data_IF_207288681150
#
_entry.id   IF_207288681150
#
_cell.length_a   1.000
_cell.length_b   1.000
_cell.length_c   1.000
_cell.angle_alpha   90.00
_cell.angle_beta   90.00
_cell.angle_gamma   90.00
#
_symmetry.space_group_name_H-M   'P 1'
#
loop_
_entity.id
_entity.type
_entity.pdbx_description
1 polymer ?
#
# COMPACT_ATOMS: atom_id res chain seq x y z
N UNK A 1 15.44 46.13 -30.32
CA UNK A 1 16.94 46.27 -30.40
C UNK A 1 17.38 46.32 -31.96
N UNK A 2 18.17 46.92 -32.23
CA UNK A 2 18.44 47.10 -33.51
C UNK A 2 20.54 47.14 -33.49
N UNK A 3 20.61 46.36 -34.69
CA UNK A 3 22.18 46.45 -34.95
C UNK A 3 22.23 46.00 -36.53
N UNK A 4 23.39 47.06 -36.90
CA UNK A 4 23.64 47.08 -38.73
C UNK A 4 25.08 46.18 -38.47
N UNK A 5 25.12 45.67 -39.94
CA UNK A 5 26.22 44.95 -39.98
C UNK A 5 26.60 45.23 -41.40
N UNK A 6 27.99 45.21 -42.09
CA UNK A 6 28.68 44.90 -43.50
C UNK A 6 28.41 43.33 -44.26
N UNK A 7 28.27 43.35 -45.30
CA UNK A 7 27.89 41.95 -45.32
C UNK A 7 29.04 40.54 -45.20
N UNK A 8 30.17 40.83 -44.44
CA UNK A 8 30.82 40.38 -44.13
C UNK A 8 30.46 40.01 -42.61
N UNK A 9 29.64 40.80 -42.01
CA UNK A 9 29.24 40.34 -40.37
C UNK A 9 30.00 41.64 -39.86
N UNK A 10 30.83 42.52 -40.37
CA UNK A 10 31.44 43.46 -39.53
C UNK A 10 30.29 44.33 -39.00
N UNK A 11 30.88 44.35 -37.36
CA UNK A 11 29.61 45.62 -36.99
C UNK A 11 29.27 46.91 -36.89
N UNK A 12 28.92 47.45 -37.60
CA UNK A 12 28.93 49.01 -37.97
C UNK A 12 28.00 49.71 -37.22
N UNK A 13 26.93 49.66 -36.14
CA UNK A 13 26.28 50.09 -35.10
C UNK A 13 25.20 49.25 -34.79
N UNK A 14 24.62 50.12 -33.15
CA UNK A 14 23.91 49.22 -32.67
C UNK A 14 23.34 50.23 -31.57
N UNK A 15 21.79 50.64 -31.51
CA UNK A 15 21.26 51.13 -30.57
C UNK A 15 21.37 50.43 -28.74
N UNK A 16 20.82 51.73 -28.23
CA UNK A 16 21.26 51.53 -26.38
C UNK A 16 20.11 50.16 -26.07
N UNK A 17 19.24 49.94 -27.02
CA UNK A 17 18.46 48.64 -26.46
C UNK A 17 18.82 47.21 -26.78
N UNK A 18 19.71 47.31 -27.88
CA UNK A 18 20.83 46.09 -28.26
C UNK A 18 21.79 46.01 -27.18
N UNK A 19 22.43 47.53 -26.86
CA UNK A 19 23.88 46.90 -26.27
C UNK A 19 22.97 47.20 -24.41
N UNK A 20 22.43 47.74 -24.39
CA UNK A 20 21.26 46.83 -23.07
C UNK A 20 20.77 45.55 -22.91
N UNK A 21 20.61 44.93 -23.90
CA UNK A 21 20.00 43.88 -23.75
C UNK A 21 21.24 42.56 -23.98
N UNK A 22 22.40 43.21 -24.79
CA UNK A 22 23.42 42.00 -24.59
C UNK A 22 24.93 42.64 -23.60
N UNK A 23 24.84 43.32 -22.86
CA UNK A 23 25.36 43.82 -21.96
C UNK A 23 26.86 44.36 -22.60
N UNK A 24 26.78 45.16 -23.87
CA UNK A 24 28.22 45.53 -24.05
C UNK A 24 27.78 47.11 -24.57
N UNK A 25 28.85 47.37 -24.07
CA UNK A 25 28.83 49.32 -24.80
C UNK A 25 29.48 49.07 -26.29
N UNK A 26 29.24 50.09 -27.32
CA UNK A 26 29.29 50.21 -28.77
C UNK A 26 30.70 50.18 -28.98
N UNK A 27 31.30 50.74 -28.47
CA UNK A 27 33.44 50.50 -28.22
C UNK A 27 33.57 49.51 -28.53
N UNK A 28 32.81 48.09 -27.52
CA UNK A 28 33.21 47.10 -27.59
C UNK A 28 32.73 46.23 -28.82
N UNK A 29 31.78 46.48 -29.70
CA UNK A 29 31.04 45.80 -30.63
C UNK A 29 31.64 46.45 -32.12
N UNK A 30 31.72 47.51 -31.95
CA UNK A 30 31.89 48.48 -33.85
C UNK A 30 33.16 48.08 -34.24
N UNK A 31 33.33 47.82 -35.13
CA UNK A 31 34.40 47.19 -35.97
C UNK A 31 34.57 45.38 -35.74
N UNK A 32 33.74 44.76 -34.37
CA UNK A 32 34.19 43.43 -34.46
C UNK A 32 33.03 42.59 -35.44
N UNK A 33 33.33 41.38 -35.48
CA UNK A 33 32.30 40.94 -36.46
C UNK A 33 31.09 39.94 -35.41
N UNK A 34 30.14 39.54 -36.09
CA UNK A 34 28.85 39.09 -35.63
C UNK A 34 29.34 37.88 -34.68
N UNK A 35 30.03 36.97 -35.14
CA UNK A 35 30.69 36.17 -34.15
C UNK A 35 30.68 36.03 -33.17
N UNK A 36 31.34 37.16 -32.81
CA UNK A 36 31.65 37.45 -31.38
C UNK A 36 30.94 37.21 -30.11
N UNK A 37 28.94 37.27 -30.92
CA UNK A 37 27.96 37.33 -30.21
C UNK A 37 27.15 35.75 -30.03
N UNK A 38 27.85 34.87 -30.99
CA UNK A 38 27.55 33.62 -30.94
C UNK A 38 28.44 32.39 -30.83
N UNK A 39 28.05 31.59 -30.13
CA UNK A 39 28.59 29.86 -29.96
C UNK A 39 29.92 29.97 -30.95
N UNK A 40 30.61 30.07 -30.57
CA UNK A 40 31.68 29.24 -30.91
C UNK A 40 31.73 28.08 -31.62
N UNK A 41 31.27 27.14 -31.51
CA UNK A 41 30.66 26.00 -32.18
C UNK A 41 29.63 26.15 -33.65
N UNK A 42 29.08 26.69 -33.04
CA UNK A 42 28.14 27.10 -33.85
C UNK A 42 28.71 27.90 -35.16
N UNK A 43 29.67 28.90 -35.05
CA UNK A 43 30.52 29.62 -36.11
C UNK A 43 30.71 29.22 -36.86
N UNK A 44 31.47 27.55 -36.57
CA UNK A 44 32.46 26.73 -37.21
C UNK A 44 31.29 25.61 -38.38
N UNK A 45 30.06 25.84 -38.02
CA UNK A 45 29.14 24.71 -38.96
C UNK A 45 28.83 26.24 -40.18
N UNK A 46 28.42 24.65 -41.08
CA UNK A 46 27.87 25.54 -42.66
C UNK A 46 26.48 26.03 -42.34
N UNK A 47 25.65 25.66 -41.64
CA UNK A 47 24.55 26.51 -41.41
C UNK A 47 24.96 28.07 -40.93
N UNK A 48 25.85 28.66 -40.41
CA UNK A 48 26.13 29.96 -39.90
C UNK A 48 27.39 30.73 -41.44
N UNK A 49 27.71 29.74 -41.87
CA UNK A 49 28.29 30.24 -43.24
C UNK A 49 27.44 30.80 -43.97
N UNK A 50 26.42 29.89 -44.49
CA UNK A 50 24.91 29.51 -45.46
C UNK A 50 23.81 30.74 -44.79
N UNK A 51 23.92 30.91 -43.55
CA UNK A 51 23.36 32.06 -42.61
C UNK A 51 23.75 33.39 -43.28
N UNK A 52 25.03 33.74 -43.41
CA UNK A 52 25.55 35.01 -44.14
C UNK A 52 25.90 34.97 -45.88
N UNK A 53 25.73 34.03 -45.86
CA UNK A 53 25.68 33.60 -47.71
C UNK A 53 24.28 33.99 -48.03
N UNK A 54 23.22 33.66 -47.78
CA UNK A 54 22.02 33.76 -47.88
C UNK A 54 21.74 35.44 -47.32
N UNK A 55 21.76 36.03 -46.67
CA UNK A 55 22.05 37.79 -46.66
C UNK A 55 23.07 38.59 -47.99
N UNK A 56 23.82 38.15 -48.02
CA UNK A 56 24.61 38.47 -48.97
C UNK A 56 23.58 38.28 -50.36
N UNK A 57 22.77 37.30 -51.00
CA UNK A 57 22.40 37.14 -51.74
C UNK A 57 21.00 38.14 -51.91
N UNK A 58 20.89 38.61 -50.44
CA UNK A 58 19.35 39.24 -50.38
C UNK A 58 18.55 38.75 -49.89
N UNK A 59 18.71 37.52 -49.01
CA UNK A 59 17.46 36.86 -48.75
C UNK A 59 17.63 37.07 -47.37
N UNK A 60 16.45 37.38 -46.80
CA UNK A 60 16.35 37.69 -44.77
C UNK A 60 16.27 36.41 -44.31
N UNK A 61 16.91 36.89 -43.00
CA UNK A 61 16.44 35.63 -42.45
C UNK A 61 15.74 36.18 -40.91
N UNK A 62 14.84 35.27 -40.45
CA UNK A 62 14.46 35.52 -38.91
C UNK A 62 14.13 34.41 -38.37
N UNK A 63 13.85 34.21 -37.08
CA UNK A 63 13.71 33.41 -36.25
C UNK A 63 14.24 33.66 -34.47
N UNK A 64 14.62 32.77 -33.54
CA UNK A 64 14.82 32.53 -32.18
C UNK A 64 16.10 32.25 -32.62
N UNK A 65 16.73 33.34 -31.70
CA UNK A 65 18.36 32.94 -31.74
C UNK A 65 19.24 33.29 -30.07
N UNK A 66 19.90 31.97 -29.73
CA UNK A 66 20.94 32.15 -28.87
C UNK A 66 21.32 32.86 -29.43
N UNK A 67 22.21 34.06 -28.36
CA UNK A 67 23.79 34.92 -28.58
C UNK A 67 24.11 34.84 -27.63
N UNK A 68 25.60 35.27 -27.51
CA UNK A 68 26.22 35.37 -25.99
C UNK A 68 26.42 36.71 -26.05
N UNK A 69 25.83 37.00 -24.89
CA UNK A 69 26.26 38.63 -24.16
C UNK A 69 27.79 38.47 -24.12
N UNK A 70 27.96 39.99 -23.19
CA UNK A 70 29.38 40.62 -22.42
C UNK A 70 28.88 38.75 -21.12
N UNK A 71 30.22 38.80 -21.10
CA UNK A 71 30.77 37.61 -19.98
C UNK A 71 30.17 36.52 -20.22
N UNK A 72 29.65 36.22 -21.65
CA UNK A 72 29.10 34.66 -21.63
C UNK A 72 27.49 34.20 -21.29
N UNK A 73 27.12 35.23 -21.23
CA UNK A 73 25.38 35.67 -20.93
C UNK A 73 24.90 35.26 -21.95
N UNK A 74 24.11 34.22 -21.51
CA UNK A 74 23.47 33.59 -22.57
C UNK A 74 21.63 34.55 -22.60
N UNK A 75 21.64 34.86 -24.37
CA UNK A 75 20.60 36.15 -24.62
C UNK A 75 19.72 35.83 -25.69
N UNK A 76 18.75 35.32 -25.31
CA UNK A 76 17.61 34.60 -26.63
C UNK A 76 16.87 35.85 -27.13
N UNK A 77 16.92 36.40 -28.19
CA UNK A 77 16.48 36.75 -29.07
C UNK A 77 15.38 36.48 -30.58
N UNK A 78 14.23 37.08 -30.55
CA UNK A 78 13.79 37.04 -31.87
C UNK A 78 13.79 38.10 -32.29
N UNK A 79 14.57 37.35 -33.75
CA UNK A 79 15.13 38.70 -34.42
C UNK A 79 14.90 38.45 -35.88
N UNK A 80 15.02 39.27 -36.71
CA UNK A 80 15.31 39.18 -38.12
C UNK A 80 16.25 40.26 -38.52
N UNK A 81 16.67 39.57 -39.60
CA UNK A 81 17.68 40.39 -40.77
C UNK A 81 17.57 40.37 -41.79
N UNK A 82 17.89 41.88 -42.20
CA UNK A 82 17.48 42.54 -43.52
C UNK A 82 18.35 43.37 -44.35
N UNK A 83 18.72 42.31 -45.42
CA UNK A 83 19.69 43.14 -46.27
C UNK A 83 19.14 44.91 -46.73
N UNK A 84 19.87 45.27 -46.48
CA UNK A 84 19.47 46.34 -47.10
C UNK A 84 20.27 47.30 -48.76
N UNK A 85 19.61 47.22 -49.56
CA UNK A 85 19.90 47.24 -51.10
C UNK A 85 20.02 48.80 -51.37
N UNK A 86 21.32 49.04 -52.26
CA UNK A 86 21.88 50.27 -53.17
C UNK A 86 20.48 50.48 -54.20
N UNK A 87 20.64 51.53 -55.03
CA UNK A 87 19.78 51.97 -55.79
C UNK A 87 20.10 51.37 -57.01
N UNK A 88 20.58 50.30 -57.15
CA UNK A 88 21.28 49.32 -58.52
C UNK A 88 20.73 47.73 -57.90
N UNK A 89 20.11 47.87 -56.41
CA UNK A 89 19.36 46.50 -55.88
C UNK A 89 19.98 45.63 -55.86
N UNK A 90 21.33 46.09 -55.21
CA UNK A 90 22.50 44.92 -54.89
C UNK A 90 22.13 45.20 -52.90
N UNK A 91 22.43 44.87 -52.60
CA UNK A 91 22.73 44.50 -50.70
C UNK A 91 24.41 44.97 -50.41
N UNK A 92 24.08 46.15 -49.77
CA UNK A 92 25.05 46.94 -48.97
C UNK A 92 25.55 46.58 -47.63
N UNK A 93 24.24 46.04 -46.72
CA UNK A 93 24.39 46.78 -45.83
C UNK A 93 23.60 45.45 -45.02
N UNK A 94 23.54 44.50 -43.34
CA UNK A 94 22.49 44.15 -43.23
C UNK A 94 22.22 45.08 -42.35
N UNK A 95 20.24 44.72 -41.71
CA UNK A 95 20.00 45.17 -40.67
C UNK A 95 19.28 44.45 -39.62
N UNK A 96 19.50 44.14 -38.41
CA UNK A 96 18.83 43.20 -37.59
C UNK A 96 17.73 44.24 -36.40
N UNK A 97 16.64 43.71 -36.67
CA UNK A 97 15.76 43.71 -35.76
C UNK A 97 15.65 42.84 -34.45
N UNK A 98 15.18 42.83 -33.23
CA UNK A 98 15.75 42.35 -32.30
C UNK A 98 14.61 42.20 -31.13
N UNK A 99 13.97 41.16 -30.22
CA UNK A 99 13.23 41.62 -29.32
C UNK A 99 14.10 40.69 -28.46
N UNK A 100 14.12 40.89 -26.88
CA UNK A 100 14.74 40.16 -26.30
C UNK A 100 13.77 39.00 -25.25
N UNK A 101 13.76 37.94 -25.93
CA UNK A 101 13.02 37.07 -25.42
C UNK A 101 13.55 35.86 -24.37
N UNK A 102 14.42 36.29 -23.76
CA UNK A 102 15.43 35.29 -23.19
C UNK A 102 14.57 34.68 -21.66
N UNK A 103 13.44 35.57 -21.44
CA UNK A 103 12.17 35.28 -19.86
C UNK A 103 11.70 34.25 -20.55
N UNK A 104 10.99 35.09 -21.68
CA UNK A 104 10.23 34.09 -22.51
C UNK A 104 10.61 32.51 -22.75
N UNK A 105 11.71 32.36 -23.41
CA UNK A 105 12.20 30.94 -23.36
C UNK A 105 12.04 30.65 -21.82
N UNK A 106 13.34 30.99 -21.45
CA UNK A 106 13.58 30.34 -20.25
C UNK A 106 12.73 29.99 -19.19
N UNK A 107 11.31 30.58 -19.23
CA UNK A 107 10.46 30.68 -18.76
C UNK A 107 9.26 28.87 -19.61
N UNK A 108 9.23 28.92 -20.66
CA UNK A 108 8.81 28.26 -21.19
C UNK A 108 9.57 26.78 -21.03
N UNK A 109 11.04 26.79 -21.23
CA UNK A 109 11.60 25.35 -20.69
C UNK A 109 11.58 24.76 -19.50
N UNK A 110 11.38 26.33 -18.77
CA UNK A 110 11.07 25.46 -17.21
C UNK A 110 9.76 24.76 -17.07
N UNK A 111 9.07 25.36 -17.44
CA UNK A 111 7.31 24.55 -18.09
C UNK A 111 7.68 23.54 -18.13
N UNK A 112 8.52 23.37 -19.81
CA UNK A 112 8.28 22.10 -20.25
C UNK A 112 8.93 21.17 -19.21
N UNK A 113 9.72 21.02 -18.62
CA UNK A 113 10.63 20.06 -17.54
C UNK A 113 9.97 20.06 -16.74
N UNK A 114 8.91 21.17 -15.55
CA UNK A 114 8.21 20.53 -14.96
C UNK A 114 6.59 19.92 -15.17
N UNK A 115 6.47 19.99 -16.47
CA UNK A 115 5.45 19.37 -17.14
C UNK A 115 5.98 18.16 -17.09
N UNK A 116 6.92 17.49 -18.01
CA UNK A 116 7.86 16.52 -17.46
C UNK A 116 7.44 15.67 -16.40
N UNK A 117 8.27 16.13 -15.29
CA UNK A 117 8.30 15.63 -14.25
C UNK A 117 7.03 15.62 -13.36
N UNK A 118 6.09 16.54 -13.34
CA UNK A 118 4.61 16.59 -13.18
C UNK A 118 4.04 15.03 -13.61
N UNK A 119 4.31 14.56 -15.27
CA UNK A 119 3.52 13.44 -15.55
C UNK A 119 3.79 12.06 -15.51
N UNK A 120 5.33 12.28 -15.04
CA UNK A 120 6.20 11.06 -14.43
C UNK A 120 5.50 10.60 -13.15
N UNK A 121 5.70 11.88 -12.17
CA UNK A 121 5.19 11.40 -10.75
C UNK A 121 3.67 11.03 -10.88
N UNK A 122 2.74 11.96 -11.58
CA UNK A 122 1.18 11.48 -11.85
C UNK A 122 1.25 9.97 -12.41
N UNK A 123 1.74 9.11 -13.40
CA UNK A 123 2.08 8.00 -13.85
C UNK A 123 2.59 7.03 -12.10
N UNK A 124 3.19 7.62 -11.91
CA UNK A 124 3.77 6.57 -10.54
C UNK A 124 2.78 6.37 -9.70
N UNK A 125 2.16 7.43 -9.08
CA UNK A 125 0.94 7.98 -8.37
C UNK A 125 -0.49 7.18 -9.03
N UNK A 126 -0.21 6.83 -10.30
CA UNK A 126 -1.45 5.87 -10.68
C UNK A 126 -1.40 4.22 -10.72
N UNK A 127 -0.22 3.76 -11.08
CA UNK A 127 0.41 2.90 -10.95
C UNK A 127 0.49 2.02 -9.24
N UNK A 128 0.53 3.06 -8.16
CA UNK A 128 0.65 2.90 -6.62
C UNK A 128 -0.49 2.58 -6.31
N UNK A 129 -1.92 3.61 -6.80
CA UNK A 129 -2.95 3.06 -6.43
C UNK A 129 -3.78 2.36 -7.11
N UNK A 130 -3.60 1.76 -8.73
CA UNK A 130 -4.03 0.24 -8.88
C UNK A 130 -3.31 -1.06 -7.84
N UNK A 131 -2.24 -1.02 -7.37
CA UNK A 131 -1.60 -1.70 -6.59
C UNK A 131 -2.36 -1.97 -4.98
N UNK A 132 -2.65 -0.25 -4.63
CA UNK A 132 -3.41 -0.43 -3.38
C UNK A 132 -4.83 -0.93 -3.52
N UNK A 133 -5.27 -1.00 -4.54
CA UNK A 133 -6.46 -1.25 -4.97
C UNK A 133 -6.77 -2.74 -4.95
N UNK A 134 -5.77 -3.58 -5.40
CA UNK A 134 -5.38 -5.19 -5.42
C UNK A 134 -5.16 -5.72 -4.22
N UNK A 135 -4.61 -4.66 -3.42
CA UNK A 135 -4.16 -5.32 -1.85
C UNK A 135 -5.31 -5.15 -0.96
N UNK A 136 -6.15 -4.18 -1.14
CA UNK A 136 -7.31 -3.74 -0.46
C UNK A 136 -8.12 -4.88 -1.08
N UNK A 137 -8.10 -5.29 -1.75
CA UNK A 137 -9.59 -6.46 -2.99
C UNK A 137 -9.02 -7.67 -1.74
N UNK A 138 -7.26 -8.02 -2.15
CA UNK A 138 -6.50 -8.97 -1.03
C UNK A 138 -7.37 -9.13 0.29
N UNK A 139 -7.04 -7.93 1.05
CA UNK A 139 -7.55 -8.03 2.19
C UNK A 139 -9.02 -8.02 2.75
N UNK A 140 -10.21 -7.60 1.79
CA UNK A 140 -11.04 -7.71 2.06
C UNK A 140 -11.95 -9.55 2.07
N UNK A 141 -10.88 -10.13 1.07
CA UNK A 141 -11.62 -11.66 1.03
C UNK A 141 -10.51 -12.09 2.00
N UNK A 142 -9.69 -11.72 2.72
CA UNK A 142 -9.05 -12.28 3.95
C UNK A 142 -9.75 -12.29 5.03
N UNK A 143 -10.49 -11.19 4.92
CA UNK A 143 -11.69 -10.56 6.30
C UNK A 143 -12.63 -11.62 6.17
N UNK A 144 -13.23 -11.93 5.00
CA UNK A 144 -14.36 -12.62 4.81
C UNK A 144 -14.15 -14.16 4.57
N UNK A 145 -12.86 -14.48 4.90
CA UNK A 145 -12.44 -15.81 5.26
C UNK A 145 -12.41 -15.78 6.26
N UNK A 146 -11.53 -14.84 7.44
CA UNK A 146 -11.62 -15.05 8.73
C UNK A 146 -12.66 -14.80 9.56
N UNK A 147 -14.20 -14.27 8.97
CA UNK A 147 -15.25 -14.30 9.03
C UNK A 147 -15.96 -15.36 9.14
N UNK A 148 -15.57 -16.35 8.57
CA UNK A 148 -16.39 -18.01 8.20
C UNK A 148 -15.46 -18.58 9.37
N UNK A 149 -14.65 -18.33 9.46
CA UNK A 149 -13.70 -18.87 10.63
C UNK A 149 -14.09 -18.98 11.78
N UNK A 150 -13.95 -17.96 12.35
CA UNK A 150 -14.67 -17.22 13.24
C UNK A 150 -16.48 -17.58 13.54
N UNK A 151 -17.10 -18.08 12.71
CA UNK A 151 -18.61 -18.05 12.88
C UNK A 151 -18.56 -20.00 12.71
N UNK A 152 -17.42 -20.49 12.18
CA UNK A 152 -17.09 -22.10 12.87
C UNK A 152 -16.68 -22.31 14.26
N UNK A 153 -15.85 -21.83 14.83
CA UNK A 153 -15.33 -21.65 16.14
C UNK A 153 -16.31 -21.32 17.09
N UNK A 154 -17.25 -20.88 17.17
CA UNK A 154 -18.33 -19.98 17.77
C UNK A 154 -19.47 -21.37 17.47
N UNK A 155 -19.51 -21.90 16.42
CA UNK A 155 -20.60 -22.96 16.16
C UNK A 155 -19.95 -24.62 17.07
N UNK A 156 -18.53 -24.59 16.65
CA UNK A 156 -18.00 -25.80 17.24
C UNK A 156 -18.06 -25.90 19.26
N UNK A 157 -18.12 -23.99 19.35
CA UNK A 157 -17.85 -24.09 20.47
C UNK A 157 -19.63 -24.55 21.59
N UNK A 158 -20.54 -24.07 20.79
CA UNK A 158 -22.12 -24.45 20.98
C UNK A 158 -22.08 -26.02 21.04
N UNK A 159 -21.23 -26.70 20.20
CA UNK A 159 -21.44 -28.31 20.37
C UNK A 159 -21.19 -28.81 20.83
N UNK A 160 -19.72 -28.49 21.59
CA UNK A 160 -19.32 -28.65 22.67
C UNK A 160 -19.45 -28.24 24.10
N UNK A 161 -20.50 -27.37 23.91
CA UNK A 161 -21.90 -27.44 25.92
C UNK A 161 -22.76 -28.04 25.46
N UNK A 162 -23.11 -28.34 24.57
CA UNK A 162 -24.06 -29.46 24.22
C UNK A 162 -23.34 -30.97 24.71
N UNK A 163 -22.17 -31.19 24.41
CA UNK A 163 -21.41 -32.89 24.55
C UNK A 163 -21.79 -32.39 25.97
N UNK A 164 -21.13 -31.56 26.51
CA UNK A 164 -20.65 -31.25 28.44
C UNK A 164 -22.41 -32.15 28.52
N UNK A 165 -22.95 -30.88 28.37
CA UNK A 165 -24.78 -31.24 29.32
C UNK A 165 -25.09 -33.23 29.08
N UNK A 166 -24.36 -33.52 28.05
CA UNK A 166 -24.82 -35.06 27.97
C UNK A 166 -23.80 -36.01 28.61
N UNK A 167 -22.61 -35.14 29.05
CA UNK A 167 -21.57 -35.58 30.00
C UNK A 167 -21.92 -35.52 31.25
N UNK A 168 -22.75 -34.40 31.58
CA UNK A 168 -22.90 -34.02 33.38
C UNK A 168 -24.24 -35.05 33.57
N UNK A 169 -25.13 -35.63 32.79
CA UNK A 169 -26.66 -35.99 33.02
C UNK A 169 -26.26 -37.81 32.66
N UNK A 170 -24.40 -38.32 31.67
CA UNK A 170 -24.41 -39.48 32.28
C UNK A 170 -23.55 -39.66 33.23
N UNK A 171 -22.76 -38.95 33.68
CA UNK A 171 -22.04 -39.05 34.89
C UNK A 171 -23.22 -39.06 36.15
N UNK A 172 -24.10 -38.16 36.31
CA UNK A 172 -25.30 -38.44 37.43
C UNK A 172 -25.90 -39.44 37.21
N UNK A 173 -25.61 -40.06 36.42
CA UNK A 173 -27.11 -41.27 35.93
C UNK A 173 -25.96 -42.69 36.61
N UNK A 174 -24.92 -42.65 36.21
CA UNK A 174 -23.80 -43.38 36.70
C UNK A 174 -23.18 -43.55 38.09
N UNK A 175 -23.56 -42.38 38.43
CA UNK A 175 -23.34 -41.95 40.25
C UNK A 175 -24.43 -42.55 40.98
N UNK A 176 -25.80 -42.65 40.35
CA UNK A 176 -27.01 -43.41 40.72
C UNK A 176 -26.59 -44.78 40.77
N UNK A 177 -26.05 -45.37 39.88
CA UNK A 177 -25.85 -46.80 39.95
C UNK A 177 -24.79 -47.17 40.45
N UNK A 178 -23.87 -46.77 41.01
CA UNK A 178 -22.34 -46.83 41.68
C UNK A 178 -23.24 -47.18 42.88
N UNK A 179 -23.93 -46.00 43.22
CA UNK A 179 -24.97 -46.09 44.90
C UNK A 179 -25.80 -47.30 45.35
N UNK A 180 -26.82 -47.43 43.87
CA UNK A 180 -27.13 -49.02 44.43
C UNK A 180 -26.41 -50.17 44.58
N UNK A 181 -25.17 -50.26 43.71
CA UNK A 181 -23.83 -51.33 43.72
C UNK A 181 -23.38 -51.51 45.41
N UNK A 182 -23.21 -50.44 45.96
CA UNK A 182 -22.80 -49.51 46.84
C UNK A 182 -23.68 -50.87 48.32
N UNK A 183 -25.04 -49.91 48.03
CA UNK A 183 -26.08 -50.47 48.94
C UNK A 183 -26.05 -51.76 49.04
N UNK A 184 -26.35 -52.52 47.56
CA UNK A 184 -26.14 -54.23 47.50
C UNK A 184 -25.46 -54.41 48.46
N UNK A 185 -24.12 -54.13 48.05
CA UNK A 185 -22.69 -54.87 48.68
C UNK A 185 -22.86 -54.50 50.27
N UNK A 186 -23.20 -53.86 50.92
CA UNK A 186 -23.57 -53.36 52.24
C UNK A 186 -24.50 -54.70 52.42
N UNK A 187 -26.08 -54.70 51.79
CA UNK A 187 -27.01 -55.64 52.10
C UNK A 187 -26.27 -57.03 52.57
N UNK A 188 -25.41 -57.11 51.04
CA UNK A 188 -24.35 -58.70 51.65
C UNK A 188 -24.10 -58.92 52.44
N UNK A 189 -22.89 -58.10 52.72
CA UNK A 189 -21.91 -57.93 53.53
C UNK A 189 -23.26 -58.04 54.83
N UNK A 190 -24.19 -57.77 54.96
CA UNK A 190 -24.97 -58.04 56.69
C UNK A 190 -25.88 -59.08 56.32
N UNK A 191 -25.96 -59.71 55.34
CA UNK A 191 -26.38 -61.26 55.04
C UNK A 191 -25.09 -62.10 55.36
N UNK A 192 -23.98 -62.05 55.09
CA UNK A 192 -23.08 -62.57 55.12
C UNK A 192 -22.94 -63.08 56.51
N UNK A 193 -22.71 -62.03 57.17
CA UNK A 193 -22.44 -61.53 58.81
C UNK A 193 -23.06 -62.25 59.61
N UNK A 194 -24.92 -62.01 59.30
CA UNK A 194 -25.88 -63.38 59.80
C UNK A 194 -25.44 -64.48 59.49
N UNK A 195 -25.20 -64.86 58.38
CA UNK A 195 -24.67 -66.48 58.13
C UNK A 195 -23.78 -67.14 58.65
N UNK A 196 -22.28 -65.60 59.02
CA UNK A 196 -21.27 -66.38 59.82
C UNK A 196 -21.79 -66.78 61.32
N UNK A 197 -22.77 -65.59 61.51
CA UNK A 197 -22.84 -65.59 63.26
C UNK A 197 -23.67 -67.61 63.12
N UNK A 198 -24.70 -67.70 62.25
CA UNK A 198 -25.39 -69.05 62.06
C UNK A 198 -25.02 -70.09 61.89
N UNK A 199 -24.16 -69.63 61.29
CA UNK A 199 -22.86 -71.18 61.26
C UNK A 199 -21.98 -71.24 62.67
N UNK A 200 -21.75 -69.97 63.16
CA UNK A 200 -20.83 -70.53 64.30
C UNK A 200 -21.96 -71.35 65.80
N UNK A 201 -23.02 -70.66 65.25
CA UNK A 201 -24.10 -71.52 66.57
C UNK A 201 -24.68 -72.70 65.83
N UNK A 202 -24.34 -73.34 65.22
CA UNK A 202 -24.27 -74.62 64.23
C UNK A 202 -23.23 -75.41 64.96
N UNK A 203 -22.13 -75.08 65.66
CA UNK A 203 -21.13 -75.80 66.09
C UNK A 203 -20.50 -76.55 65.09
N UNK A 204 -19.94 -77.99 64.85
CA UNK A 204 -19.14 -78.79 63.75
C UNK A 204 -19.88 -78.73 62.61
N UNK A 205 -21.33 -79.10 62.57
CA UNK A 205 -22.08 -79.17 61.46
C UNK A 205 -22.03 -77.77 60.38
N UNK A 206 -21.95 -76.63 61.10
CA UNK A 206 -21.68 -75.32 60.36
C UNK A 206 -20.36 -75.15 59.93
N UNK A 207 -18.93 -75.47 60.26
CA UNK A 207 -17.92 -75.13 59.41
C UNK A 207 -17.92 -75.14 58.17
N UNK A 208 -18.61 -75.78 57.46
CA UNK A 208 -18.41 -75.71 55.68
C UNK A 208 -19.47 -74.38 55.40
N UNK A 209 -20.34 -74.06 55.97
CA UNK A 209 -21.02 -72.80 55.74
C UNK A 209 -20.21 -71.36 56.46
N UNK A 210 -19.98 -71.48 57.19
CA UNK A 210 -18.65 -71.22 57.82
C UNK A 210 -17.90 -70.08 56.92
N UNK A 211 -17.12 -70.91 56.26
CA UNK A 211 -15.64 -70.57 54.88
C UNK A 211 -17.05 -69.75 54.12
N UNK A 212 -17.92 -70.66 53.56
CA UNK A 212 -18.31 -69.45 52.45
C UNK A 212 -18.67 -68.41 52.91
N UNK A 213 -20.00 -67.98 54.19
CA UNK A 213 -19.79 -66.51 54.62
C UNK A 213 -19.00 -65.97 54.61
N UNK A 214 -17.68 -66.65 55.31
CA UNK A 214 -16.31 -65.51 55.65
C UNK A 214 -16.48 -64.64 53.87
N UNK A 215 -16.40 -65.58 52.55
CA UNK A 215 -15.76 -65.81 51.14
C UNK A 215 -16.87 -64.52 50.75
N UNK A 216 -18.45 -64.53 51.09
CA UNK A 216 -19.38 -63.62 50.71
C UNK A 216 -19.02 -62.24 51.17
N UNK A 217 -19.12 -62.17 52.80
CA UNK A 217 -18.47 -61.03 53.49
C UNK A 217 -17.29 -60.75 53.09
N UNK A 218 -16.05 -61.29 52.16
CA UNK A 218 -15.02 -60.47 51.79
C UNK A 218 -15.46 -60.10 50.13
N UNK A 219 -15.96 -61.29 49.65
CA UNK A 219 -16.63 -60.71 48.01
C UNK A 219 -17.49 -58.80 47.94
N UNK A 220 -18.33 -58.56 49.22
CA UNK A 220 -19.09 -57.62 49.76
C UNK A 220 -18.05 -56.54 50.25
N UNK A 221 -16.95 -56.70 51.01
CA UNK A 221 -16.17 -55.72 50.91
C UNK A 221 -15.85 -55.42 49.70
N UNK A 222 -14.87 -56.44 48.72
CA UNK A 222 -14.51 -56.09 47.89
C UNK A 222 -14.82 -54.86 46.62
N UNK A 223 -16.64 -55.56 46.47
CA UNK A 223 -17.27 -54.55 45.87
C UNK A 223 -17.30 -53.31 46.53
N UNK A 224 -17.57 -52.46 47.89
CA UNK A 224 -17.70 -51.79 48.41
C UNK A 224 -16.52 -50.67 48.02
N UNK A 225 -15.13 -51.24 48.13
CA UNK A 225 -13.91 -51.14 47.58
C UNK A 225 -14.03 -50.32 46.14
N UNK A 226 -14.62 -51.14 45.44
CA UNK A 226 -14.54 -50.97 44.04
C UNK A 226 -15.28 -49.61 43.55
N UNK A 227 -16.79 -49.50 44.11
CA UNK A 227 -17.26 -48.73 44.26
C UNK A 227 -17.04 -47.47 44.53
N UNK A 228 -16.12 -47.13 45.61
CA UNK A 228 -15.49 -46.15 46.44
C UNK A 228 -15.11 -45.53 45.16
N UNK A 229 -13.98 -46.83 44.59
CA UNK A 229 -13.17 -46.30 43.28
C UNK A 229 -13.27 -45.83 42.29
N UNK A 230 -14.85 -46.04 41.75
CA UNK A 230 -15.51 -46.02 40.39
C UNK A 230 -15.92 -44.64 41.04
N UNK A 231 -16.74 -43.96 41.99
CA UNK A 231 -17.19 -42.88 42.58
C UNK A 231 -16.20 -42.19 42.37
N UNK A 232 -14.82 -41.53 43.14
CA UNK A 232 -13.47 -41.03 42.70
C UNK A 232 -13.30 -40.63 40.91
N UNK A 233 -13.47 -41.62 40.50
CA UNK A 233 -13.51 -41.57 38.76
C UNK A 233 -14.15 -40.64 38.29
N UNK A 234 -15.36 -40.81 38.98
CA UNK A 234 -16.44 -39.96 38.11
C UNK A 234 -16.74 -38.92 38.67
N UNK A 235 -15.84 -38.69 39.96
CA UNK A 235 -15.66 -37.13 40.46
C UNK A 235 -15.32 -36.16 39.84
N UNK A 236 -13.60 -37.19 39.58
CA UNK A 236 -12.76 -36.72 38.78
C UNK A 236 -13.17 -36.07 37.12
N UNK A 237 -13.77 -37.14 36.35
CA UNK A 237 -14.50 -37.20 35.27
C UNK A 237 -15.35 -35.76 35.08
N UNK A 238 -16.13 -35.37 36.11
CA UNK A 238 -17.01 -34.04 36.54
C UNK A 238 -16.18 -32.96 36.51
N UNK A 239 -15.11 -32.96 37.47
CA UNK A 239 -14.01 -31.88 37.45
C UNK A 239 -13.26 -31.31 35.88
N UNK A 240 -13.16 -32.59 34.75
CA UNK A 240 -12.56 -32.20 34.07
C UNK A 240 -13.61 -31.57 33.12
N UNK A 241 -14.05 -32.50 33.21
CA UNK A 241 -16.03 -31.81 32.41
C UNK A 241 -16.13 -29.83 32.63
N UNK A 242 -15.72 -29.89 34.16
CA UNK A 242 -15.78 -28.41 34.38
C UNK A 242 -14.97 -27.30 33.74
N UNK A 243 -13.71 -27.78 33.65
CA UNK A 243 -12.91 -27.33 33.09
C UNK A 243 -12.73 -27.16 31.39
N UNK A 244 -13.12 -28.32 30.77
CA UNK A 244 -13.59 -27.95 29.81
C UNK A 244 -14.26 -26.72 29.08
N UNK A 245 -15.22 -26.98 29.78
CA UNK A 245 -16.61 -25.92 29.49
C UNK A 245 -15.91 -23.99 30.10
N UNK A 246 -15.21 -24.36 30.91
CA UNK A 246 -14.37 -23.07 31.48
C UNK A 246 -13.87 -22.19 29.83
N UNK A 247 -13.01 -23.25 29.68
CA UNK A 247 -11.85 -23.23 28.19
C UNK A 247 -12.81 -22.61 27.41
N UNK A 248 -13.62 -23.43 26.96
CA UNK A 248 -14.54 -23.56 25.92
C UNK A 248 -14.95 -22.24 25.71
N UNK A 249 -15.93 -21.37 26.97
CA UNK A 249 -16.31 -19.80 27.08
C UNK A 249 -15.36 -19.33 26.59
N UNK A 250 -14.18 -19.51 27.39
CA UNK A 250 -12.96 -18.55 26.96
C UNK A 250 -12.72 -18.42 25.44
N UNK A 251 -12.53 -19.51 24.62
CA UNK A 251 -12.47 -19.47 23.40
C UNK A 251 -13.49 -18.89 22.50
N UNK A 252 -14.85 -19.08 23.25
CA UNK A 252 -16.20 -18.13 22.73
C UNK A 252 -16.03 -16.86 22.68
N UNK A 253 -15.68 -16.19 23.63
CA UNK A 253 -14.77 -14.64 24.26
C UNK A 253 -14.45 -14.37 23.05
N UNK A 254 -12.83 -15.13 22.82
CA UNK A 254 -12.27 -14.58 22.11
C UNK A 254 -12.38 -14.63 20.77
N UNK A 255 -13.09 -15.39 20.44
CA UNK A 255 -13.49 -15.56 19.11
C UNK A 255 -14.45 -14.37 19.14
N UNK A 256 -15.75 -14.01 19.67
CA UNK A 256 -16.23 -12.26 19.67
C UNK A 256 -15.18 -11.47 19.50
N UNK A 257 -14.49 -11.19 19.80
CA UNK A 257 -13.62 -10.09 20.14
C UNK A 257 -12.84 -10.47 19.46
N UNK A 258 -12.25 -11.57 17.93
CA UNK A 258 -12.05 -11.37 16.77
C UNK A 258 -12.84 -11.16 15.73
N UNK A 259 -13.88 -11.24 15.82
CA UNK A 259 -15.14 -11.15 14.74
C UNK A 259 -15.35 -9.47 15.29
N UNK A 260 -15.22 -8.93 16.10
CA UNK A 260 -15.40 -7.53 16.40
C UNK A 260 -13.79 -6.56 15.52
N UNK A 261 -12.90 -7.51 15.70
CA UNK A 261 -12.29 -7.15 15.11
C UNK A 261 -12.04 -6.69 13.05
N UNK A 262 -12.47 -7.91 13.30
CA UNK A 262 -12.72 -8.39 11.72
C UNK A 262 -14.12 -7.36 11.04
N UNK A 263 -14.63 -6.92 11.72
CA UNK A 263 -15.98 -5.83 11.52
C UNK A 263 -14.89 -4.44 10.97
N UNK A 264 -14.28 -4.14 12.46
CA UNK A 264 -13.18 -2.99 12.93
C UNK A 264 -12.46 -2.44 11.21
N UNK A 265 -11.68 -3.82 10.68
CA UNK A 265 -11.13 -3.37 9.84
C UNK A 265 -11.60 -3.92 8.01
N UNK A 266 -13.15 -4.59 8.15
CA UNK A 266 -13.45 -4.24 7.01
C UNK A 266 -14.31 -2.66 6.93
N UNK A 267 -14.36 -2.07 7.94
CA UNK A 267 -14.88 -0.92 7.69
C UNK A 267 -14.26 0.46 7.02
N UNK A 268 -12.43 -0.08 7.81
CA UNK A 268 -11.36 0.67 7.12
C UNK A 268 -10.83 0.22 6.09
N UNK A 269 -11.35 -0.59 5.72
CA UNK A 269 -10.90 -1.25 3.87
C UNK A 269 -12.06 -0.64 3.14
N UNK A 270 -13.40 -0.38 3.43
CA UNK A 270 -14.48 0.46 2.61
C UNK A 270 -13.66 1.68 2.62
N UNK A 271 -13.47 2.76 3.32
CA UNK A 271 -12.77 3.59 3.71
C UNK A 271 -11.65 4.14 2.94
N UNK A 272 -10.87 2.76 3.14
CA UNK A 272 -9.46 2.98 2.19
C UNK A 272 -9.55 2.81 0.18
N UNK A 273 -10.87 1.85 0.61
CA UNK A 273 -11.52 2.04 -1.47
C UNK A 273 -11.73 3.29 -1.61
N UNK A 274 -12.32 4.17 -1.02
CA UNK A 274 -13.21 5.16 -1.27
C UNK A 274 -11.95 6.31 -1.62
N UNK A 275 -11.38 6.35 -0.51
CA UNK A 275 -9.58 7.36 -0.42
C UNK A 275 -8.87 7.09 -1.94
N UNK A 276 -8.99 5.65 -2.51
CA UNK A 276 -7.69 5.38 -3.57
C UNK A 276 -8.50 5.97 -4.96
N UNK A 277 -9.82 5.54 -4.71
CA UNK A 277 -10.83 6.21 -5.71
C UNK A 277 -10.74 7.64 -5.86
N UNK A 278 -10.27 8.60 -4.72
CA UNK A 278 -10.89 9.61 -4.83
C UNK A 278 -9.28 10.11 -5.19
N UNK A 279 -7.60 9.36 -4.96
CA UNK A 279 -6.59 9.56 -5.57
C UNK A 279 -6.37 9.41 -6.84
N UNK A 280 -7.32 8.10 -7.87
CA UNK A 280 -7.14 7.76 -8.91
C UNK A 280 -8.11 8.90 -9.52
N UNK A 281 -9.00 9.60 -8.93
CA UNK A 281 -9.68 11.30 -9.36
C UNK A 281 -8.51 11.84 -9.96
N UNK A 282 -8.30 12.28 -8.28
CA UNK A 282 -7.13 13.99 -8.28
C UNK A 282 -6.45 12.94 -9.03
N UNK A 283 -5.23 11.98 -10.02
CA UNK A 283 -4.85 11.89 -10.73
C UNK A 283 -5.42 12.03 -11.98
N UNK A 284 -6.41 11.83 -12.57
CA UNK A 284 -6.85 12.38 -13.59
C UNK A 284 -6.91 13.85 -14.04
N UNK A 285 -7.09 14.85 -12.98
CA UNK A 285 -7.56 16.15 -12.68
C UNK A 285 -6.04 16.68 -13.24
N UNK A 286 -4.72 15.82 -12.50
CA UNK A 286 -3.79 16.39 -12.66
C UNK A 286 -2.92 15.98 -13.93
N UNK A 287 -3.20 14.99 -14.96
CA UNK A 287 -3.08 14.69 -16.03
C UNK A 287 -3.71 15.61 -17.33
N UNK A 288 -4.59 15.88 -16.78
CA UNK A 288 -5.50 17.07 -18.39
C UNK A 288 -5.08 18.12 -17.36
N UNK A 289 -4.88 18.98 -16.16
CA UNK A 289 -3.80 20.65 -16.10
C UNK A 289 -2.36 20.27 -17.00
N UNK A 290 -2.08 19.26 -16.97
CA UNK A 290 -0.38 18.84 -17.45
C UNK A 290 -0.45 18.71 -18.83
N UNK A 291 -1.64 18.21 -19.79
CA UNK A 291 -1.88 18.50 -20.93
C UNK A 291 -2.40 19.96 -21.71
N UNK A 292 -3.30 20.69 -20.59
CA UNK A 292 -3.50 22.10 -20.59
C UNK A 292 -2.45 22.83 -20.69
N UNK A 293 -1.37 22.85 -19.73
CA UNK A 293 0.00 23.27 -19.94
C UNK A 293 0.45 23.26 -20.36
N UNK A 294 0.96 22.17 -21.41
CA UNK A 294 1.61 21.39 -22.85
C UNK A 294 0.81 22.50 -23.68
N UNK A 295 0.07 21.97 -23.45
CA UNK A 295 -1.03 23.18 -25.25
C UNK A 295 -0.83 24.55 -24.59
N UNK A 296 -0.83 25.12 -23.59
CA UNK A 296 -0.66 26.53 -23.41
C UNK A 296 0.54 26.94 -23.92
N UNK A 297 1.84 26.18 -23.20
CA UNK A 297 3.52 26.23 -23.91
C UNK A 297 3.74 26.39 -25.50
N UNK A 298 2.71 25.48 -25.99
CA UNK A 298 3.37 25.49 -27.44
C UNK A 298 2.64 26.26 -28.37
N UNK A 299 1.46 27.13 -27.80
CA UNK A 299 1.06 28.48 -28.34
C UNK A 299 1.68 29.42 -28.26
N UNK A 300 2.87 29.59 -27.04
CA UNK A 300 3.40 30.48 -26.93
C UNK A 300 4.54 30.64 -27.92
N UNK A 301 5.11 29.43 -28.34
CA UNK A 301 6.08 29.25 -29.38
C UNK A 301 5.58 29.60 -30.79
N UNK A 302 4.24 29.85 -31.00
CA UNK A 302 3.68 29.79 -32.59
C UNK A 302 3.56 31.08 -32.56
#
# INVERSE_FOLDING_TARGET
>A
AVISFELDGTIIDANDNFLNAMGYKLADLKGRNHSMCVDPEYVKTDAYKDFWAALRRGEYQSGEFKRMGKGGKDVWISASYNPVFDMNGRPFKVVKYASDVTKQVMTRTTAEELAEGSSASAEAVASASEEMLAAIQEISESMHRSQIAVNDIVAKSEMADGIRTELESTSESMSGVVQIIRDLAEQVNLLALNATIEAARAGDAGKGFAVVAGEVKNLATQTAKATDQIEVQINSMLSITKRVVDSTREISESAGSVSDYVNTVASAVEEQTSVTHDISKNIQFAFNGINELNSCVKSIAS
#
